data_IF_214631761425
#
_entry.id   IF_214631761425
#
_cell.length_a   1.000
_cell.length_b   1.000
_cell.length_c   1.000
_cell.angle_alpha   90.00
_cell.angle_beta   90.00
_cell.angle_gamma   90.00
#
_symmetry.space_group_name_H-M   'P 1'
#
loop_
_entity.id
_entity.type
_entity.pdbx_description
1 polymer ?
#
# COMPACT_ATOMS: atom_id res chain seq x y z
N UNK A 1 -14.24 -1.95 9.70
CA UNK A 1 -13.55 -1.29 8.55
C UNK A 1 -14.15 -2.89 8.09
N UNK A 2 -14.72 -3.40 6.86
CA UNK A 2 -14.56 -4.83 6.11
C UNK A 2 -13.43 -4.71 5.38
N UNK A 3 -12.31 -5.99 6.02
CA UNK A 3 -11.39 -6.01 5.32
C UNK A 3 -12.17 -6.99 4.54
N UNK A 4 -10.88 -6.62 3.02
CA UNK A 4 -10.44 -7.72 1.82
C UNK A 4 -10.15 -9.21 2.30
N UNK A 5 -9.11 -9.00 2.97
CA UNK A 5 -7.85 -9.77 3.63
C UNK A 5 -8.56 -10.39 4.96
N UNK A 6 -8.40 -11.80 4.92
CA UNK A 6 -8.73 -13.04 6.44
C UNK A 6 -7.61 -11.83 7.08
N UNK A 7 -8.18 -11.68 8.58
CA UNK A 7 -7.22 -11.29 9.81
C UNK A 7 -6.27 -12.90 10.22
N UNK A 8 -5.39 -12.13 10.49
CA UNK A 8 -4.63 -13.29 11.30
C UNK A 8 -3.81 -12.72 12.70
N UNK A 9 -3.24 -13.30 13.17
CA UNK A 9 -2.57 -12.58 14.65
C UNK A 9 -0.62 -12.72 14.00
N UNK A 10 -0.07 -11.60 14.57
CA UNK A 10 1.27 -11.72 14.10
C UNK A 10 2.20 -12.41 14.94
N UNK A 11 2.53 -13.53 14.33
CA UNK A 11 3.88 -14.34 15.24
C UNK A 11 4.74 -13.78 15.06
N UNK A 12 6.25 -13.55 15.90
CA UNK A 12 7.45 -13.21 16.12
C UNK A 12 8.57 -13.86 15.02
N UNK A 13 8.02 -14.19 13.23
CA UNK A 13 8.77 -14.82 12.78
C UNK A 13 9.64 -14.34 11.92
N UNK A 14 9.90 -12.93 12.30
CA UNK A 14 10.82 -11.91 11.33
C UNK A 14 11.33 -10.98 11.92
N UNK A 15 11.90 -9.54 10.99
CA UNK A 15 12.09 -8.60 11.33
C UNK A 15 10.72 -7.78 11.64
N UNK A 16 9.89 -7.61 10.17
CA UNK A 16 8.68 -6.84 10.26
C UNK A 16 7.71 -7.11 11.39
N UNK A 17 7.17 -8.58 11.41
CA UNK A 17 6.44 -9.05 12.36
C UNK A 17 7.25 -8.46 13.79
N UNK A 18 8.19 -8.43 14.52
CA UNK A 18 8.71 -8.33 15.82
C UNK A 18 8.82 -6.51 15.80
N UNK A 19 8.36 -5.71 14.65
CA UNK A 19 8.63 -4.24 15.03
C UNK A 19 6.91 -3.64 15.10
N UNK A 20 6.09 -4.78 14.57
CA UNK A 20 4.71 -4.32 14.99
C UNK A 20 4.37 -4.76 16.17
N UNK A 21 5.11 -6.28 16.50
CA UNK A 21 4.86 -6.59 18.00
C UNK A 21 5.35 -5.74 18.98
N UNK A 22 6.70 -4.77 18.74
CA UNK A 22 6.89 -4.26 19.58
C UNK A 22 5.90 -2.36 19.37
N UNK A 23 5.48 -2.36 18.90
CA UNK A 23 4.41 -1.09 18.29
C UNK A 23 3.16 -1.61 19.16
N UNK A 24 2.68 -2.84 19.86
CA UNK A 24 1.51 -3.37 20.06
C UNK A 24 0.59 -3.99 19.38
N UNK A 25 1.33 -4.03 17.83
CA UNK A 25 -0.05 -3.75 16.74
C UNK A 25 0.48 -5.51 16.47
N UNK A 26 -1.06 -6.36 16.89
CA UNK A 26 -1.17 -8.12 17.10
C UNK A 26 -1.30 -8.81 15.97
N UNK A 27 -2.29 -7.94 14.96
CA UNK A 27 -3.23 -8.51 13.42
C UNK A 27 -2.52 -7.68 12.94
N UNK A 28 -3.09 -8.71 11.68
CA UNK A 28 -3.12 -7.76 10.54
C UNK A 28 -3.70 -7.21 10.24
N UNK A 29 -5.04 -6.78 10.18
CA UNK A 29 -5.56 -5.82 10.58
C UNK A 29 -5.74 -4.49 10.94
N UNK A 30 -5.24 -4.54 12.24
CA UNK A 30 -4.49 -3.81 13.05
C UNK A 30 -2.85 -2.89 12.32
N UNK A 31 -2.24 -4.03 11.80
CA UNK A 31 -0.95 -3.68 11.05
C UNK A 31 -1.44 -2.92 9.68
N UNK A 32 -2.74 -3.41 8.91
CA UNK A 32 -2.94 -2.73 7.67
C UNK A 32 -3.83 -1.07 7.89
N UNK A 33 -3.89 -0.71 9.24
CA UNK A 33 -4.52 0.58 9.63
C UNK A 33 -3.52 1.17 9.91
N UNK A 34 -2.63 0.78 10.72
CA UNK A 34 -1.21 1.12 11.19
C UNK A 34 -0.35 1.92 10.02
N UNK A 35 -0.37 1.46 9.15
CA UNK A 35 0.39 1.16 7.61
C UNK A 35 -0.42 2.36 6.72
N UNK A 36 -1.20 2.44 6.79
CA UNK A 36 -2.97 3.47 5.89
C UNK A 36 -3.21 4.42 6.52
N UNK A 37 -2.44 4.71 7.94
CA UNK A 37 -2.34 6.05 8.29
C UNK A 37 -1.26 6.76 8.16
N UNK A 38 -0.01 5.94 7.61
CA UNK A 38 1.52 6.67 7.81
C UNK A 38 0.99 7.73 6.50
N UNK A 39 1.55 8.73 6.68
CA UNK A 39 1.57 9.70 5.30
C UNK A 39 2.14 9.54 4.23
N UNK A 40 1.77 9.87 3.20
CA UNK A 40 2.45 9.95 2.04
C UNK A 40 3.92 10.15 1.50
N UNK A 41 4.76 9.51 1.28
CA UNK A 41 6.01 10.47 1.04
C UNK A 41 7.18 9.33 1.20
N UNK A 42 8.25 9.67 0.50
CA UNK A 42 9.22 9.24 -0.11
C UNK A 42 10.31 8.97 1.04
N UNK A 43 10.82 7.80 1.43
CA UNK A 43 11.66 7.30 2.56
C UNK A 43 13.15 7.62 1.78
N UNK A 44 14.13 7.83 2.81
CA UNK A 44 15.26 8.36 2.31
C UNK A 44 16.09 7.34 1.80
N UNK A 45 15.67 5.73 1.49
CA UNK A 45 15.83 4.44 0.81
C UNK A 45 14.59 4.19 0.36
N UNK A 46 14.11 4.09 -0.76
CA UNK A 46 13.24 3.60 -1.24
C UNK A 46 13.14 2.01 -1.71
N UNK A 47 14.24 1.61 -0.99
CA UNK A 47 14.83 0.27 -1.29
C UNK A 47 14.30 -0.96 0.02
N UNK A 48 14.71 0.39 1.20
CA UNK A 48 14.06 -0.41 2.42
C UNK A 48 12.97 0.28 2.81
N UNK A 49 11.90 -0.62 2.97
CA UNK A 49 10.25 -0.39 2.95
C UNK A 49 10.55 -0.63 4.85
N UNK A 50 11.43 -1.11 5.38
CA UNK A 50 11.27 -0.84 7.02
C UNK A 50 11.65 0.46 7.61
N UNK A 51 12.36 1.49 6.53
CA UNK A 51 12.14 2.44 7.30
C UNK A 51 10.88 3.33 7.70
N UNK A 52 9.89 3.22 7.07
CA UNK A 52 8.50 3.36 7.66
C UNK A 52 8.34 2.95 8.68
N UNK A 53 9.00 2.28 9.45
CA UNK A 53 9.01 2.18 11.16
C UNK A 53 9.40 3.77 11.73
N UNK A 54 10.67 4.23 11.61
CA UNK A 54 11.55 5.12 11.68
C UNK A 54 11.10 6.78 11.15
N UNK A 55 10.74 6.79 10.03
CA UNK A 55 10.38 7.81 8.78
C UNK A 55 8.76 8.03 9.38
N UNK A 56 8.09 7.09 9.88
CA UNK A 56 6.35 7.61 10.04
C UNK A 56 5.66 7.85 8.29
N UNK A 57 6.34 7.58 7.18
CA UNK A 57 5.73 7.47 5.60
C UNK A 57 6.01 6.68 5.26
N UNK A 58 5.72 7.05 4.09
CA UNK A 58 5.71 5.62 2.83
C UNK A 58 5.58 6.17 1.22
N UNK A 59 5.20 5.82 0.53
CA UNK A 59 4.62 5.48 -0.83
C UNK A 59 4.20 4.45 -1.05
N UNK A 60 3.41 4.46 -2.49
CA UNK A 60 3.08 2.86 -2.98
C UNK A 60 3.32 1.48 -2.59
N UNK A 61 4.55 1.85 -2.88
CA UNK A 61 5.58 0.82 -2.98
C UNK A 61 6.21 0.11 -1.61
N UNK A 62 6.48 1.57 -0.34
CA UNK A 62 7.03 1.09 0.37
C UNK A 62 6.09 0.40 1.39
N UNK A 63 5.24 0.63 1.76
CA UNK A 63 3.97 0.95 1.96
C UNK A 63 3.37 -0.69 1.83
N UNK A 64 3.12 -1.34 0.53
CA UNK A 64 2.49 -2.26 0.22
C UNK A 64 3.55 -3.35 0.65
N UNK A 65 5.13 -3.42 0.09
CA UNK A 65 5.83 -4.17 0.38
C UNK A 65 5.97 -4.29 2.15
N UNK A 66 6.04 -3.66 2.79
CA UNK A 66 6.11 -3.86 4.44
C UNK A 66 4.84 -4.73 4.89
N UNK A 67 3.68 -4.62 4.45
CA UNK A 67 2.06 -5.33 4.27
C UNK A 67 3.00 -7.11 3.95
N UNK A 68 2.93 -6.86 2.34
CA UNK A 68 3.43 -8.20 1.72
C UNK A 68 4.25 -8.69 2.91
N UNK A 69 5.47 -8.29 3.08
CA UNK A 69 6.29 -8.66 3.92
C UNK A 69 6.06 -9.53 5.49
N UNK A 70 5.30 -8.57 6.01
CA UNK A 70 4.94 -9.23 7.29
C UNK A 70 3.72 -10.23 6.74
N UNK A 71 2.89 -10.69 5.86
CA UNK A 71 2.05 -11.89 5.07
C UNK A 71 3.32 -12.59 5.00
N UNK A 72 4.20 -12.60 4.26
CA UNK A 72 5.28 -13.75 4.00
C UNK A 72 5.79 -14.08 5.29
N UNK A 73 6.30 -13.38 6.37
CA UNK A 73 6.55 -13.84 7.56
C UNK A 73 5.56 -14.78 9.12
N UNK A 74 4.43 -14.37 8.09
CA UNK A 74 3.05 -15.51 8.91
C UNK A 74 2.43 -15.85 7.76
N UNK A 75 2.94 -16.59 6.91
CA UNK A 75 2.66 -17.61 6.10
C UNK A 75 1.32 -17.50 5.20
N UNK A 76 1.21 -16.30 4.80
CA UNK A 76 0.01 -15.83 3.94
C UNK A 76 -0.04 -15.33 2.95
N UNK A 77 -0.97 -16.08 2.25
CA UNK A 77 -0.89 -15.68 0.71
C UNK A 77 -1.51 -14.34 0.43
N UNK A 78 -0.42 -12.88 0.30
CA UNK A 78 -0.96 -11.98 0.05
C UNK A 78 0.02 -11.46 -0.51
N UNK A 79 0.15 -10.78 -2.14
CA UNK A 79 0.81 -10.69 -3.71
C UNK A 79 1.27 -9.17 -3.20
N UNK A 80 2.40 -8.59 -2.89
CA UNK A 80 2.55 -7.70 -3.96
C UNK A 80 2.30 -7.50 -5.49
N UNK A 81 1.66 -6.77 -5.89
CA UNK A 81 1.77 -6.45 -7.40
C UNK A 81 1.67 -4.82 -7.81
N UNK A 82 2.56 -5.15 -9.24
CA UNK A 82 2.73 -3.83 -9.90
C UNK A 82 2.04 -3.62 -11.06
N UNK A 83 0.65 -2.70 -10.81
CA UNK A 83 -0.02 -2.64 -11.82
C UNK A 83 0.31 -0.80 -12.86
N UNK A 84 0.05 -0.80 -13.84
CA UNK A 84 -0.43 0.46 -14.77
C UNK A 84 -1.47 0.84 -14.29
N UNK A 85 -1.70 2.23 -13.72
CA UNK A 85 -2.75 3.04 -13.71
C UNK A 85 -3.15 4.08 -14.98
N UNK A 86 -4.76 4.31 -15.33
CA UNK A 86 -4.52 5.83 -15.98
C UNK A 86 -4.89 7.14 -14.94
N UNK A 87 -3.95 7.63 -15.26
CA UNK A 87 -4.13 8.83 -14.30
C UNK A 87 -4.25 10.33 -15.07
N UNK A 88 -5.47 10.65 -14.49
CA UNK A 88 -6.12 11.84 -15.44
C UNK A 88 -6.56 13.00 -14.41
N UNK A 89 -7.24 13.94 -15.39
CA UNK A 89 -8.07 15.08 -14.32
C UNK A 89 -8.93 14.89 -12.91
N UNK A 90 -9.38 13.72 -13.38
CA UNK A 90 -10.08 13.62 -12.13
C UNK A 90 -9.54 13.05 -10.93
N UNK A 91 -8.53 11.76 -11.23
CA UNK A 91 -7.64 11.31 -10.36
C UNK A 91 -6.60 12.04 -9.59
N UNK A 92 -6.06 12.70 -10.57
CA UNK A 92 -5.30 14.20 -10.35
C UNK A 92 -5.72 15.65 -10.66
N UNK A 93 -6.00 16.09 -10.03
CA UNK A 93 -6.12 17.75 -10.20
C UNK A 93 -5.01 18.63 -10.74
N UNK A 94 -3.90 18.24 -10.04
CA UNK A 94 -2.15 18.93 -10.47
C UNK A 94 -2.19 18.90 -11.97
N UNK A 95 -2.15 17.74 -12.73
CA UNK A 95 -1.63 17.20 -13.73
C UNK A 95 -2.78 18.39 -15.31
N UNK A 96 -3.78 18.82 -14.85
CA UNK A 96 -4.98 18.80 -15.30
C UNK A 96 -4.34 19.59 -16.73
N UNK A 97 -3.60 20.96 -16.39
CA UNK A 97 -2.90 21.81 -17.31
C UNK A 97 -1.98 21.74 -17.91
N UNK A 98 -1.02 19.96 -17.80
CA UNK A 98 0.04 19.55 -18.51
C UNK A 98 -0.89 18.37 -19.65
N UNK A 99 -2.05 17.47 -19.27
CA UNK A 99 -2.92 17.02 -19.93
C UNK A 99 -3.40 17.80 -21.55
N UNK A 100 -3.96 19.48 -20.99
CA UNK A 100 -4.47 20.18 -21.73
C UNK A 100 -3.68 20.55 -22.40
N UNK A 101 -1.76 21.03 -22.46
CA UNK A 101 -1.09 21.04 -23.20
C UNK A 101 -0.71 19.98 -24.12
N UNK A 102 -0.05 18.80 -23.90
CA UNK A 102 -0.11 17.67 -24.10
C UNK A 102 -1.10 17.06 -25.00
N UNK A 103 -2.20 17.80 -25.05
CA UNK A 103 -3.55 16.93 -26.01
C UNK A 103 -3.89 15.45 -25.83
N UNK A 104 -3.75 15.04 -24.19
CA UNK A 104 -3.68 13.66 -24.22
C UNK A 104 -4.72 13.45 -22.95
N UNK A 105 -5.80 12.48 -22.55
CA UNK A 105 -6.92 12.22 -21.62
C UNK A 105 -5.71 12.10 -19.88
N UNK A 106 -5.06 11.25 -20.32
CA UNK A 106 -4.06 10.63 -18.88
C UNK A 106 -2.84 10.40 -19.55
N UNK A 107 -1.83 9.81 -18.44
CA UNK A 107 -0.62 9.39 -18.46
C UNK A 107 -1.02 7.62 -17.62
N UNK A 108 -0.17 6.49 -18.40
CA UNK A 108 0.04 5.29 -17.58
C UNK A 108 0.86 5.71 -16.56
N UNK A 109 0.68 5.49 -15.18
CA UNK A 109 1.35 5.34 -13.93
C UNK A 109 1.50 3.85 -13.42
N UNK A 110 2.60 3.63 -13.02
CA UNK A 110 2.87 2.70 -12.31
C UNK A 110 3.24 2.46 -10.88
N UNK A 111 2.12 1.67 -10.53
CA UNK A 111 1.23 1.72 -9.09
C UNK A 111 1.41 0.48 -8.35
N UNK A 112 1.33 -0.10 -7.02
CA UNK A 112 1.64 -1.03 -5.98
C UNK A 112 0.44 -0.91 -5.18
N UNK A 113 0.30 -2.35 -5.40
CA UNK A 113 -0.72 -2.58 -4.18
C UNK A 113 -0.46 -4.04 -3.46
N UNK A 114 -1.27 -4.75 -2.95
CA UNK A 114 -1.21 -6.04 -2.56
C UNK A 114 -2.57 -6.88 -2.93
N UNK A 115 -2.78 -8.22 -3.45
CA UNK A 115 -3.62 -9.09 -3.08
C UNK A 115 -3.41 -10.55 -3.07
N UNK A 116 -4.97 -11.04 -3.12
CA UNK A 116 -5.33 -12.73 -2.74
C UNK A 116 -5.89 -12.93 -4.03
N UNK A 117 -5.91 -13.85 -4.21
CA UNK A 117 -6.92 -14.90 -5.35
C UNK A 117 -8.02 -14.17 -5.73
N UNK A 118 -8.74 -13.13 -4.48
CA UNK A 118 -10.16 -13.03 -4.72
C UNK A 118 -10.22 -11.43 -4.55
N UNK A 119 -9.26 -11.04 -4.48
CA UNK A 119 -9.39 -9.10 -4.80
C UNK A 119 -7.88 -8.55 -3.92
N UNK A 120 -7.80 -7.14 -4.14
CA UNK A 120 -6.79 -6.52 -4.30
C UNK A 120 -6.94 -5.57 -3.05
N UNK A 121 -6.18 -4.65 -2.65
CA UNK A 121 -6.29 -3.56 -1.70
C UNK A 121 -4.96 -2.49 -2.01
N UNK A 122 -5.35 -1.50 -1.88
CA UNK A 122 -4.24 0.20 -1.97
C UNK A 122 -4.92 0.86 -0.81
N UNK A 123 -3.41 0.64 0.07
CA UNK A 123 -3.88 1.81 1.06
C UNK A 123 -2.70 3.32 0.98
N UNK A 124 -2.62 2.92 -0.39
CA UNK A 124 -1.48 4.33 -0.78
C UNK A 124 -2.17 5.30 0.07
N UNK A 125 -3.07 6.09 0.15
CA UNK A 125 -4.08 6.83 0.61
C UNK A 125 -5.12 6.52 1.54
N UNK A 126 -4.85 7.11 2.97
CA UNK A 126 -6.59 7.39 3.80
C UNK A 126 -7.84 7.39 2.77
N UNK A 127 -8.98 6.67 2.86
CA UNK A 127 -10.08 6.60 2.50
C UNK A 127 -10.10 6.08 0.90
N UNK A 128 -9.09 5.77 0.27
CA UNK A 128 -9.56 5.00 -0.83
C UNK A 128 -9.21 3.30 -0.49
N UNK A 129 -10.16 3.01 0.09
CA UNK A 129 -10.87 2.02 -0.30
C UNK A 129 -12.16 1.73 -1.52
N UNK A 130 -11.18 1.92 -2.75
CA UNK A 130 -12.20 1.49 -3.97
C UNK A 130 -12.13 -0.41 -4.27
N UNK A 131 -13.21 -0.70 -4.56
CA UNK A 131 -12.96 -1.49 -5.65
C UNK A 131 -12.96 -0.81 -6.53
N UNK A 132 -11.34 -0.41 -7.75
CA UNK A 132 -11.81 -0.79 -8.90
C UNK A 132 -12.19 -1.29 -9.60
N UNK A 133 -13.25 -1.33 -10.35
CA UNK A 133 -14.15 -2.16 -11.09
C UNK A 133 -13.19 -2.27 -12.48
N UNK A 134 -12.92 -3.38 -12.43
CA UNK A 134 -12.22 -3.73 -13.51
C UNK A 134 -13.39 -3.83 -14.70
N UNK A 135 -12.89 -1.93 -15.69
CA UNK A 135 -12.90 -2.12 -16.76
C UNK A 135 -12.44 -1.87 -17.93
#
# INVERSE_FOLDING_TARGET
MNYIFSNFSIHNNGIVSKNFLNLGVKSFHSAIDWVKYMPYGRNNDRTNYLSIFSEYRGTCSTKHALLNALALENNQNIILKMVICKIDKYSNKSIKSLLEYLKIEYFPEAHCIISNDKDYLDITFPGHLKNPKAE
#
